data_IF_409009668530
#
_entry.id   IF_409009668530
#
_cell.length_a   1.000
_cell.length_b   1.000
_cell.length_c   1.000
_cell.angle_alpha   90.00
_cell.angle_beta   90.00
_cell.angle_gamma   90.00
#
_symmetry.space_group_name_H-M   'P 1'
#
loop_
_entity.id
_entity.type
_entity.pdbx_description
1 polymer ?
#
# COMPACT_ATOMS: atom_id res chain seq x y z
N UNK A 1 -18.46 -33.39 -27.80
CA UNK A 1 -19.01 -31.87 -28.19
C UNK A 1 -19.25 -30.80 -27.08
N UNK A 2 -18.38 -29.71 -27.65
CA UNK A 2 -17.88 -28.90 -26.48
C UNK A 2 -18.95 -27.98 -26.35
N UNK A 3 -19.54 -28.00 -25.17
CA UNK A 3 -20.66 -27.02 -24.43
C UNK A 3 -20.28 -25.58 -24.59
N UNK A 4 -20.58 -24.47 -25.53
CA UNK A 4 -19.69 -23.36 -25.77
C UNK A 4 -20.79 -22.56 -24.78
N UNK A 5 -21.22 -22.75 -23.50
CA UNK A 5 -21.98 -21.57 -22.78
C UNK A 5 -21.86 -20.36 -23.45
N UNK A 6 -23.60 -19.64 -23.75
CA UNK A 6 -23.49 -18.10 -24.16
C UNK A 6 -22.72 -17.56 -22.92
N UNK A 7 -22.01 -16.80 -23.31
CA UNK A 7 -21.12 -15.62 -22.70
C UNK A 7 -22.03 -15.02 -22.11
N UNK A 8 -22.97 -14.47 -21.30
CA UNK A 8 -23.43 -12.88 -20.99
C UNK A 8 -22.27 -12.06 -21.62
N UNK A 9 -22.30 -11.15 -21.94
CA UNK A 9 -21.68 -9.98 -22.28
C UNK A 9 -21.73 -9.19 -21.66
N UNK A 10 -22.48 -8.83 -21.08
CA UNK A 10 -22.66 -7.66 -19.25
C UNK A 10 -21.63 -8.43 -17.90
N UNK A 11 -21.91 -9.79 -17.90
CA UNK A 11 -21.52 -10.55 -17.11
C UNK A 11 -20.14 -10.47 -17.43
N UNK A 12 -19.31 -10.72 -18.47
CA UNK A 12 -17.66 -10.85 -18.95
C UNK A 12 -16.92 -9.17 -19.03
N UNK A 13 -17.86 -8.28 -18.89
CA UNK A 13 -17.28 -6.92 -18.95
C UNK A 13 -17.57 -6.38 -17.54
N UNK A 14 -18.40 -6.62 -16.74
CA UNK A 14 -18.21 -6.68 -15.41
C UNK A 14 -17.28 -7.01 -14.98
N UNK A 15 -16.90 -8.46 -14.76
CA UNK A 15 -15.96 -9.32 -14.25
C UNK A 15 -14.39 -8.40 -14.65
N UNK A 16 -14.24 -8.54 -16.04
CA UNK A 16 -13.07 -7.78 -15.71
C UNK A 16 -12.89 -6.59 -15.61
N UNK A 17 -14.20 -5.35 -15.67
CA UNK A 17 -13.92 -4.01 -14.78
C UNK A 17 -13.22 -4.46 -13.45
N UNK A 18 -14.50 -5.48 -12.77
CA UNK A 18 -13.80 -5.85 -11.31
C UNK A 18 -12.65 -5.88 -11.17
N UNK A 19 -11.96 -7.00 -11.90
CA UNK A 19 -10.63 -7.30 -11.90
C UNK A 19 -9.30 -6.00 -11.97
N UNK A 20 -9.61 -5.34 -13.13
CA UNK A 20 -9.59 -4.51 -13.36
C UNK A 20 -8.84 -3.31 -12.35
N UNK A 21 -10.06 -2.88 -11.36
CA UNK A 21 -9.99 -2.05 -10.51
C UNK A 21 -9.76 -2.62 -8.86
N UNK A 22 -9.48 -3.79 -8.65
CA UNK A 22 -8.89 -4.93 -7.39
C UNK A 22 -7.68 -4.76 -8.04
N UNK A 23 -7.10 -5.26 -8.80
CA UNK A 23 -6.01 -5.14 -9.20
C UNK A 23 -5.10 -3.27 -9.30
N UNK A 24 -5.57 -2.01 -9.68
CA UNK A 24 -4.95 -1.33 -9.63
C UNK A 24 -5.32 -0.89 -8.47
N UNK A 25 -6.47 -1.03 -7.61
CA UNK A 25 -6.56 -0.74 -5.91
C UNK A 25 -5.10 -1.58 -5.20
N UNK A 26 -5.01 -2.59 -5.19
CA UNK A 26 -4.50 -3.61 -4.58
C UNK A 26 -2.94 -3.70 -5.11
N UNK A 27 -2.69 -3.29 -6.45
CA UNK A 27 -1.38 -3.48 -7.13
C UNK A 27 -0.74 -1.77 -7.06
N UNK A 28 -1.35 -0.78 -7.22
CA UNK A 28 -0.83 0.51 -7.59
C UNK A 28 -1.36 1.52 -5.87
N UNK A 29 -2.96 1.20 -5.28
CA UNK A 29 -2.97 2.40 -4.35
C UNK A 29 -2.96 2.45 -2.82
N UNK A 30 -2.75 0.98 -2.75
CA UNK A 30 -2.23 0.09 -1.20
C UNK A 30 -0.71 0.13 -1.61
N UNK A 31 -0.15 -0.23 -2.27
CA UNK A 31 1.54 -0.21 -2.27
C UNK A 31 1.98 0.83 -2.49
N UNK A 32 1.46 2.07 -3.15
CA UNK A 32 1.83 3.55 -3.06
C UNK A 32 1.18 4.07 -2.21
N UNK A 33 0.14 4.15 -1.42
CA UNK A 33 0.28 4.51 -0.38
C UNK A 33 1.24 3.85 0.45
N UNK A 34 1.31 2.97 1.03
CA UNK A 34 2.38 2.05 2.13
C UNK A 34 3.85 2.60 1.87
N UNK A 35 4.16 2.54 0.48
CA UNK A 35 5.36 3.29 0.27
C UNK A 35 6.02 4.62 0.86
N UNK A 36 4.91 5.23 0.68
CA UNK A 36 4.75 6.97 1.05
C UNK A 36 4.60 7.26 2.40
N UNK A 37 3.89 6.31 2.86
CA UNK A 37 4.02 6.26 4.65
C UNK A 37 5.46 6.07 4.78
N UNK A 38 5.91 4.77 4.60
CA UNK A 38 6.95 4.55 4.98
C UNK A 38 8.21 5.12 4.45
N UNK A 39 8.11 6.07 3.41
CA UNK A 39 8.92 7.41 2.72
C UNK A 39 9.19 8.26 4.01
N UNK A 40 7.25 8.39 4.48
CA UNK A 40 7.76 9.56 5.60
C UNK A 40 7.71 9.06 6.94
N UNK A 41 7.75 7.37 7.13
CA UNK A 41 8.13 6.80 8.70
C UNK A 41 9.90 6.82 8.58
N UNK A 42 10.62 6.74 7.78
CA UNK A 42 11.97 6.81 7.36
C UNK A 42 12.65 8.12 7.68
N UNK A 43 12.05 9.14 7.03
CA UNK A 43 12.21 10.35 6.92
C UNK A 43 12.05 10.82 8.01
N UNK A 44 11.05 10.14 8.87
CA UNK A 44 10.39 10.99 10.61
C UNK A 44 11.60 9.90 11.27
N UNK A 45 11.96 8.95 11.10
CA UNK A 45 12.67 8.15 11.93
C UNK A 45 14.22 9.05 11.53
N UNK A 46 14.59 9.59 10.98
CA UNK A 46 15.62 10.52 10.63
C UNK A 46 15.68 11.98 11.19
N UNK A 47 15.91 11.66 12.08
CA UNK A 47 15.88 13.81 12.31
C UNK A 47 16.45 14.22 11.14
N UNK A 48 15.80 15.19 11.07
CA UNK A 48 16.69 16.16 9.93
C UNK A 48 17.57 17.40 10.17
N UNK A 49 17.76 17.48 11.61
CA UNK A 49 18.93 18.24 12.66
C UNK A 49 20.25 17.31 12.91
N UNK A 50 20.12 16.13 12.46
CA UNK A 50 21.23 15.03 13.46
C UNK A 50 21.42 14.03 12.54
N UNK A 51 20.67 13.38 11.46
CA UNK A 51 21.24 12.08 10.72
C UNK A 51 20.77 10.97 11.22
N UNK A 52 20.93 10.90 12.61
CA UNK A 52 20.78 10.10 13.29
C UNK A 52 19.53 8.60 13.63
N UNK A 53 19.48 7.42 13.10
CA UNK A 53 18.52 6.67 13.59
C UNK A 53 17.98 6.86 14.77
N UNK A 54 16.72 6.89 14.93
CA UNK A 54 15.96 7.19 16.47
C UNK A 54 15.75 5.71 17.17
N UNK A 55 16.82 5.11 17.33
CA UNK A 55 17.68 3.49 18.18
C UNK A 55 18.12 3.87 19.19
N UNK A 56 18.85 4.98 19.42
CA UNK A 56 19.62 5.36 20.19
C UNK A 56 19.11 6.63 21.61
N UNK A 57 17.92 7.11 21.74
CA UNK A 57 17.24 7.22 22.69
C UNK A 57 16.89 6.31 23.47
N UNK A 58 17.45 5.94 24.91
CA UNK A 58 16.50 5.22 25.93
C UNK A 58 15.51 6.36 26.40
N UNK A 59 15.21 5.45 26.89
CA UNK A 59 13.65 6.36 27.53
C UNK A 59 13.81 7.65 28.52
N UNK A 60 13.55 8.94 28.15
CA UNK A 60 13.61 9.59 29.36
C UNK A 60 13.27 9.16 30.22
N UNK A 61 14.70 8.95 31.31
CA UNK A 61 14.55 8.89 32.52
C UNK A 61 14.44 10.02 33.49
N UNK A 62 12.93 10.63 34.18
CA UNK A 62 12.84 11.19 35.11
C UNK A 62 13.22 13.32 35.07
N UNK A 63 12.75 13.26 34.85
CA UNK A 63 12.19 14.86 35.59
C UNK A 63 11.49 15.01 36.57
N UNK A 64 11.18 14.40 37.38
CA UNK A 64 10.94 14.82 38.83
C UNK A 64 11.66 14.35 40.28
#
# INVERSE_FOLDING_TARGET
MQQVRPLDPNHEMREIMLHMVVSVVLGGLLPGFLLGLLAFKVKSRWCPRCGESTHTMPPAEGSR
#
